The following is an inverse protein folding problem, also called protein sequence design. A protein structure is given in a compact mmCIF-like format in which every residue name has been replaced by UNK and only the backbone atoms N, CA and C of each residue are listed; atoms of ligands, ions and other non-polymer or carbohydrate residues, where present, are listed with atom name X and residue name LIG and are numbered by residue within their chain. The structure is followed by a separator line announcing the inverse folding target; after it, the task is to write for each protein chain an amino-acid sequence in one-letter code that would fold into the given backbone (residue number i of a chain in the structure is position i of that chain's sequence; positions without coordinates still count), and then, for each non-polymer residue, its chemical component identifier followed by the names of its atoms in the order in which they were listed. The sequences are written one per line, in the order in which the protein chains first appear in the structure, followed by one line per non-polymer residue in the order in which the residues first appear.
data_IF_228773850687
#
_entry.id   IF_228773850687
#
_cell.length_a   1.000
_cell.length_b   1.000
_cell.length_c   1.000
_cell.angle_alpha   90.00
_cell.angle_beta   90.00
_cell.angle_gamma   90.00
#
_symmetry.space_group_name_H-M   'P 1'
#
loop_
_entity.id
_entity.type
_entity.pdbx_description
1 polymer ?
#
# COMPACT_ATOMS: atom_id res chain seq x y z
N UNK A 1 -30.74 21.53 2.47
CA UNK A 1 -29.85 20.53 3.07
C UNK A 1 -29.41 19.43 2.48
N UNK A 2 -30.61 18.83 1.65
CA UNK A 2 -29.98 17.77 1.07
C UNK A 2 -28.94 17.51 0.20
N UNK A 3 -28.15 18.45 -0.63
CA UNK A 3 -27.26 18.65 -1.64
C UNK A 3 -25.82 18.27 -0.13
N UNK A 4 -25.79 19.03 1.25
CA UNK A 4 -24.76 18.85 1.92
C UNK A 4 -24.70 17.21 2.89
N UNK A 5 -25.30 16.47 2.71
CA UNK A 5 -25.49 15.20 3.40
C UNK A 5 -24.80 14.25 1.89
N UNK A 6 -25.04 14.74 0.92
CA UNK A 6 -24.72 14.03 -0.07
C UNK A 6 -23.29 13.59 -0.48
N UNK A 7 -23.04 15.32 -0.37
CA UNK A 7 -21.25 15.76 -0.86
C UNK A 7 -20.82 15.04 0.83
N UNK A 8 -21.03 15.01 2.30
CA UNK A 8 -20.00 14.29 3.08
C UNK A 8 -20.19 13.26 2.87
N UNK A 9 -20.72 12.78 2.43
CA UNK A 9 -21.23 11.45 2.37
C UNK A 9 -19.93 10.25 1.11
N UNK A 10 -20.06 11.57 -0.01
CA UNK A 10 -18.70 11.02 -1.34
C UNK A 10 -18.01 11.17 -0.91
N UNK A 11 -17.07 12.13 0.18
CA UNK A 11 -15.76 12.49 0.77
C UNK A 11 -15.79 11.52 1.35
N UNK A 12 -16.94 10.85 3.03
CA UNK A 12 -16.33 9.76 3.78
C UNK A 12 -16.07 8.47 2.80
N UNK A 13 -16.74 8.49 1.31
CA UNK A 13 -16.78 7.21 0.48
C UNK A 13 -15.25 7.43 0.04
N UNK A 14 -14.75 8.17 -0.35
CA UNK A 14 -13.39 8.98 -0.93
C UNK A 14 -12.23 8.56 -0.13
N UNK A 15 -12.86 8.83 1.33
CA UNK A 15 -11.50 8.26 2.21
C UNK A 15 -11.17 6.79 2.64
N UNK A 16 -12.17 6.05 2.84
CA UNK A 16 -12.78 4.94 2.88
C UNK A 16 -12.04 4.34 1.95
N UNK A 17 -11.99 4.15 0.34
CA UNK A 17 -11.41 3.63 -0.30
C UNK A 17 -9.92 4.02 -0.55
N UNK A 18 -9.52 4.93 -0.36
CA UNK A 18 -8.52 5.79 -0.39
C UNK A 18 -7.32 4.90 0.80
N UNK A 19 -7.66 4.39 2.20
CA UNK A 19 -6.96 3.63 3.19
C UNK A 19 -7.15 2.33 2.60
N UNK A 20 -8.46 1.73 2.20
CA UNK A 20 -9.06 0.25 2.54
C UNK A 20 -8.46 -0.53 1.19
N UNK A 21 -8.26 0.28 0.00
CA UNK A 21 -7.80 -0.69 -1.05
C UNK A 21 -6.69 -0.85 -0.85
N UNK A 22 -5.63 -0.45 -0.37
CA UNK A 22 -3.77 -0.68 -0.08
C UNK A 22 -4.02 -1.87 0.59
N UNK A 23 -5.03 -1.63 2.18
CA UNK A 23 -5.33 -2.88 3.24
C UNK A 23 -5.51 -4.07 2.43
N UNK A 24 -6.23 -3.87 1.58
CA UNK A 24 -7.48 -5.25 0.78
C UNK A 24 -6.15 -5.90 0.04
N UNK A 25 -5.69 -5.15 -1.47
CA UNK A 25 -4.81 -5.38 -2.16
C UNK A 25 -3.28 -6.27 -1.91
N UNK A 26 -3.05 -5.97 -0.64
CA UNK A 26 -1.61 -5.88 0.19
C UNK A 26 -1.97 -7.22 1.59
N UNK A 27 -3.14 -7.57 1.60
CA UNK A 27 -3.78 -8.23 2.37
C UNK A 27 -2.97 -7.90 3.62
N UNK A 28 -2.88 -6.82 4.42
CA UNK A 28 -2.28 -6.27 5.13
C UNK A 28 -3.10 -5.72 6.20
N UNK A 29 -2.78 -5.21 7.82
CA UNK A 29 -3.81 -4.71 8.73
C UNK A 29 -3.45 -3.40 9.32
N UNK A 30 -2.31 -2.75 8.20
CA UNK A 30 -1.59 -1.16 8.14
C UNK A 30 -1.25 -0.76 6.21
N UNK A 31 -1.74 0.23 5.66
CA UNK A 31 -1.85 0.83 4.80
C UNK A 31 0.16 0.73 4.47
N UNK A 32 1.27 1.15 5.17
CA UNK A 32 2.57 1.01 4.54
C UNK A 32 2.93 -0.45 4.50
N UNK A 33 2.63 -1.86 5.40
CA UNK A 33 2.75 -2.83 4.92
C UNK A 33 2.30 -3.44 3.84
N UNK A 34 1.08 -2.57 2.93
CA UNK A 34 0.53 -3.36 2.61
C UNK A 34 1.48 -2.38 0.65
N UNK A 35 1.86 -1.17 1.21
CA UNK A 35 2.56 -0.73 0.46
C UNK A 35 4.18 -1.89 0.03
N UNK A 36 4.72 -1.81 1.13
CA UNK A 36 5.50 -2.51 1.42
C UNK A 36 5.79 -4.04 0.41
N UNK A 37 4.41 -4.83 0.72
CA UNK A 37 4.18 -6.25 0.00
C UNK A 37 3.98 -5.74 -1.35
N UNK A 38 3.71 -4.69 -1.77
CA UNK A 38 2.97 -4.38 -2.97
C UNK A 38 4.67 -4.29 -3.93
N UNK A 39 5.43 -3.73 -3.35
CA UNK A 39 7.40 -3.33 -3.66
C UNK A 39 7.45 -4.71 -3.67
N UNK A 40 7.75 -5.31 -2.98
CA UNK A 40 8.29 -6.62 -2.81
C UNK A 40 7.51 -7.26 -4.01
N UNK A 41 6.44 -7.82 -3.62
CA UNK A 41 5.83 -8.87 -5.23
C UNK A 41 6.15 -8.02 -6.65
N UNK A 42 5.97 -6.50 -6.95
CA UNK A 42 6.98 -5.65 -8.31
C UNK A 42 8.24 -5.79 -7.95
N UNK A 43 9.12 -6.33 -7.17
CA UNK A 43 10.43 -6.76 -7.00
C UNK A 43 11.04 -8.29 -7.70
N UNK A 44 9.83 -9.11 -6.96
CA UNK A 44 9.94 -10.79 -7.48
C UNK A 44 9.67 -10.55 -8.96
N UNK A 45 8.63 -9.83 -9.36
CA UNK A 45 8.20 -9.71 -10.85
C UNK A 45 9.88 -9.55 -11.73
N UNK A 46 9.73 -8.32 -11.19
CA UNK A 46 11.36 -7.26 -11.77
C UNK A 46 12.38 -8.55 -11.83
N UNK A 47 12.81 -9.60 -10.92
CA UNK A 47 14.01 -9.75 -10.84
C UNK A 47 13.61 -11.19 -11.84
N UNK A 48 12.79 -12.35 -11.90
CA UNK A 48 12.14 -12.91 -12.41
C UNK A 48 11.39 -13.22 -14.11
N UNK A 49 11.42 -11.59 -14.26
CA UNK A 49 10.61 -11.76 -15.77
C UNK A 49 9.22 -12.07 -15.43
N UNK A 50 8.76 -12.64 -14.43
CA UNK A 50 7.43 -13.35 -14.44
C UNK A 50 6.89 -12.56 -13.00
N UNK A 51 5.02 -12.84 -13.58
CA UNK A 51 4.27 -12.32 -12.19
C UNK A 51 4.11 -13.86 -12.07
N UNK A 52 4.58 -15.44 -11.87
CA UNK A 52 4.39 -16.63 -11.43
C UNK A 52 5.11 -17.24 -11.88
N UNK A 53 5.61 -18.05 -10.69
CA UNK A 53 6.87 -19.27 -10.75
C UNK A 53 7.92 -19.59 -9.68
N UNK A 54 8.11 -20.70 -9.36
CA UNK A 54 8.73 -21.19 -8.14
C UNK A 54 9.70 -19.89 -7.50
N UNK A 55 10.62 -19.41 -8.40
CA UNK A 55 11.61 -18.24 -8.01
C UNK A 55 10.62 -17.47 -7.50
N UNK A 56 9.89 -16.98 -8.81
CA UNK A 56 8.79 -15.11 -7.69
C UNK A 56 7.85 -15.63 -6.61
N UNK A 57 7.49 -17.30 -6.63
CA UNK A 57 6.50 -17.36 -5.17
C UNK A 57 8.17 -17.63 -4.06
N UNK A 58 8.97 -18.14 -4.36
CA UNK A 58 9.80 -18.03 -3.39
C UNK A 58 10.59 -16.64 -2.56
N UNK A 59 10.72 -15.99 -3.61
CA UNK A 59 11.25 -14.73 -3.33
C UNK A 59 10.38 -13.53 -2.83
N UNK A 60 8.47 -13.83 -3.37
CA UNK A 60 7.61 -12.86 -3.00
C UNK A 60 7.29 -13.24 -1.71
N UNK A 61 6.95 -14.77 -1.42
CA UNK A 61 6.97 -14.85 0.31
C UNK A 61 7.87 -15.01 0.80
N UNK A 62 9.17 -14.70 0.37
CA UNK A 62 9.82 -14.57 1.69
C UNK A 62 10.21 -13.11 1.86
N UNK A 63 9.82 -12.25 0.95
CA UNK A 63 9.81 -10.63 1.00
C UNK A 63 8.56 -10.46 1.52
N UNK A 64 7.75 -10.65 1.50
CA UNK A 64 6.27 -10.80 2.33
C UNK A 64 6.19 -11.16 3.51
N UNK A 65 7.07 -11.64 4.14
CA UNK A 65 6.98 -12.41 5.26
C UNK A 65 8.31 -11.70 5.84
N UNK A 66 8.68 -10.20 5.53
CA UNK A 66 9.74 -9.50 6.17
C UNK A 66 9.12 -8.15 5.64
N UNK A 67 8.01 -8.08 5.09
CA UNK A 67 6.93 -6.65 4.97
C UNK A 67 6.28 -6.60 6.20
N UNK A 68 6.80 -5.79 7.32
CA UNK A 68 6.20 -5.38 8.30
C UNK A 68 5.32 -4.12 8.50
N UNK A 69 5.77 -3.20 7.32
CA UNK A 69 5.42 -1.64 7.35
C UNK A 69 6.00 -0.98 7.76
N UNK A 70 7.34 -1.35 8.27
CA UNK A 70 8.57 -0.22 9.28
C UNK A 70 9.19 0.34 8.05
N UNK A 71 9.61 -0.44 7.47
CA UNK A 71 10.51 0.02 5.99
C UNK A 71 10.02 0.99 5.69
N UNK A 72 8.51 0.92 4.98
CA UNK A 72 8.42 2.12 4.17
C UNK A 72 7.58 3.20 5.09
N UNK A 73 7.35 2.87 5.99
CA UNK A 73 6.60 4.22 7.30
C UNK A 73 8.26 4.70 7.48
N UNK A 74 9.23 4.46 8.05
CA UNK A 74 10.65 5.20 8.18
C UNK A 74 11.11 6.04 6.65
N UNK A 75 10.63 5.23 6.16
CA UNK A 75 10.84 6.24 4.60
C UNK A 75 10.07 7.09 4.28
N UNK A 76 8.41 6.84 4.39
CA UNK A 76 7.64 8.01 4.22
C UNK A 76 8.21 8.85 4.98
N UNK A 77 8.42 8.76 6.42
CA UNK A 77 8.86 9.85 7.51
C UNK A 77 10.03 10.33 7.35
N UNK A 78 10.98 10.13 6.47
CA UNK A 78 11.95 10.47 6.11
C UNK A 78 11.96 11.32 4.60
N UNK A 79 11.23 10.79 3.73
CA UNK A 79 10.94 11.61 2.53
C UNK A 79 9.58 12.85 2.87
N UNK A 80 8.23 12.40 3.83
CA UNK A 80 7.53 13.39 4.29
C UNK A 80 7.31 13.76 6.01
N UNK A 81 7.96 14.67 6.53
CA UNK A 81 8.66 14.28 7.73
C UNK A 81 6.95 15.58 8.40
N UNK A 82 6.57 16.05 7.27
CA UNK A 82 4.85 16.56 7.67
C UNK A 82 3.95 16.08 7.61
N UNK A 83 3.72 15.10 7.16
CA UNK A 83 3.01 14.12 6.83
C UNK A 83 2.58 12.40 7.41
N UNK A 84 1.53 12.10 8.36
CA UNK A 84 1.50 10.93 8.77
C UNK A 84 1.65 9.92 7.88
N UNK A 85 2.78 8.71 8.28
CA UNK A 85 2.86 7.64 7.45
C UNK A 85 1.90 6.66 6.93
N UNK A 86 0.81 6.64 7.88
CA UNK A 86 -0.33 6.27 6.68
C UNK A 86 -1.03 6.84 5.38
N UNK A 87 -1.13 8.05 5.31
CA UNK A 87 -1.38 9.14 4.39
C UNK A 87 -0.02 8.95 3.26
N UNK A 88 0.74 9.07 3.48
CA UNK A 88 2.23 9.23 2.38
C UNK A 88 2.01 8.01 1.86
N UNK A 89 2.24 6.81 2.32
CA UNK A 89 1.75 4.76 2.56
C UNK A 89 0.86 4.88 1.59
N UNK A 90 0.19 5.45 1.57
CA UNK A 90 -1.55 5.58 0.76
C UNK A 90 -0.93 5.98 -0.45
N UNK A 91 -0.94 7.12 -0.29
CA UNK A 91 -0.84 7.94 -1.71
C UNK A 91 0.42 7.38 -2.63
N UNK A 92 1.38 6.38 -1.97
CA UNK A 92 2.41 6.13 -2.60
C UNK A 92 2.13 4.66 -3.11
N UNK A 93 1.12 3.91 -2.57
CA UNK A 93 0.57 2.88 -2.88
C UNK A 93 -0.30 3.43 -4.56
N UNK A 94 -1.19 4.03 -4.03
CA UNK A 94 -1.72 4.44 -5.28
C UNK A 94 -1.00 4.96 -6.59
N UNK A 95 0.43 5.49 -6.26
CA UNK A 95 1.08 6.05 -7.11
C UNK A 95 1.99 4.90 -7.85
N UNK A 96 2.06 3.86 -7.41
CA UNK A 96 2.68 2.73 -7.76
C UNK A 96 1.78 1.43 -8.39
N UNK A 97 0.46 1.60 -8.36
CA UNK A 97 0.17 1.29 -9.53
C UNK A 97 -0.16 1.56 -11.05
#
# INVERSE_FOLDING_TARGET
MRSGIAIIGIVIMALVVFFAVPMLGGGSANVCQALEKHNVSQTAKNITGTNSGPVHNVINSVGQSFATGDTEAAKQHHDHPDTPSAVSCAASYWKSL
#
